data_IF_655393781687
#
_entry.id   IF_655393781687
#
_cell.length_a   1.000
_cell.length_b   1.000
_cell.length_c   1.000
_cell.angle_alpha   90.00
_cell.angle_beta   90.00
_cell.angle_gamma   90.00
#
_symmetry.space_group_name_H-M   'P 1'
#
loop_
_entity.id
_entity.type
_entity.pdbx_description
1 polymer ?
#
# COMPACT_ATOMS: atom_id res chain seq x y z
N UNK A 1 -15.17 9.06 15.28
CA UNK A 1 -14.81 9.81 15.50
C UNK A 1 -14.71 11.11 13.85
N UNK A 2 -16.29 12.00 13.66
CA UNK A 2 -15.65 12.34 12.33
C UNK A 2 -15.00 13.58 12.23
N UNK A 3 -13.62 14.19 12.18
CA UNK A 3 -13.40 15.12 12.01
C UNK A 3 -14.16 15.88 10.84
N UNK A 4 -13.98 16.96 11.85
CA UNK A 4 -14.76 17.82 11.02
C UNK A 4 -13.81 18.47 10.21
N UNK A 5 -13.91 18.34 8.98
CA UNK A 5 -13.07 19.10 8.39
C UNK A 5 -13.41 21.03 8.22
N UNK A 6 -12.02 21.60 7.69
CA UNK A 6 -12.61 23.07 7.96
C UNK A 6 -13.26 23.96 6.99
N UNK A 7 -13.40 22.93 5.93
CA UNK A 7 -14.47 23.48 5.03
C UNK A 7 -15.78 23.92 5.49
N UNK A 8 -16.57 23.29 6.57
CA UNK A 8 -17.44 23.51 6.74
C UNK A 8 -17.53 25.16 7.37
N UNK A 9 -16.48 25.29 8.63
CA UNK A 9 -16.15 26.95 9.53
C UNK A 9 -16.08 28.21 7.95
N UNK A 10 -15.41 27.74 6.85
CA UNK A 10 -15.38 28.54 5.57
C UNK A 10 -16.82 28.98 5.19
N UNK A 11 -17.25 27.76 4.71
CA UNK A 11 -18.66 27.60 4.34
C UNK A 11 -19.73 28.94 5.12
N UNK A 12 -19.76 28.34 6.61
CA UNK A 12 -20.36 29.89 7.09
C UNK A 12 -20.44 30.70 7.21
N UNK A 13 -18.86 30.82 7.20
CA UNK A 13 -18.09 32.08 7.20
C UNK A 13 -18.71 33.31 5.54
N UNK A 14 -18.71 32.37 4.97
CA UNK A 14 -19.13 33.05 3.66
C UNK A 14 -20.83 33.27 3.55
N UNK A 15 -21.55 32.59 4.43
CA UNK A 15 -23.02 32.25 4.56
C UNK A 15 -23.80 31.29 3.62
N UNK A 16 -22.77 30.41 3.55
CA UNK A 16 -22.87 29.13 2.95
C UNK A 16 -23.01 27.77 3.70
N UNK A 17 -23.77 26.77 3.53
CA UNK A 17 -23.80 25.63 4.16
C UNK A 17 -23.75 24.38 3.34
N UNK A 18 -23.39 23.41 3.58
CA UNK A 18 -22.48 22.43 2.76
C UNK A 18 -23.44 20.93 3.52
N UNK A 19 -23.84 20.49 2.73
CA UNK A 19 -24.86 19.18 3.19
C UNK A 19 -24.78 18.08 1.68
N UNK A 20 -25.04 16.31 2.23
CA UNK A 20 -25.30 15.98 1.25
C UNK A 20 -26.21 16.03 -0.47
N UNK A 21 -27.41 17.09 0.04
CA UNK A 21 -27.80 18.05 -0.96
C UNK A 21 -27.21 18.97 -1.77
N UNK A 22 -25.82 19.92 -1.55
CA UNK A 22 -25.06 20.47 -2.22
C UNK A 22 -24.89 21.54 -1.18
N UNK A 23 -24.37 22.62 -1.68
CA UNK A 23 -23.95 23.75 -0.92
C UNK A 23 -25.08 24.84 -1.08
N UNK A 24 -25.99 25.06 -0.22
CA UNK A 24 -27.22 26.26 0.11
C UNK A 24 -26.13 27.38 0.68
N UNK A 25 -27.21 28.63 -0.04
CA UNK A 25 -26.39 30.19 0.19
C UNK A 25 -27.56 30.98 0.65
N UNK A 26 -27.24 31.57 1.89
CA UNK A 26 -28.54 31.57 2.73
C UNK A 26 -29.10 33.14 2.07
N UNK A 27 -28.35 33.53 1.66
CA UNK A 27 -29.01 35.03 1.15
C UNK A 27 -29.52 34.55 0.07
N UNK A 28 -29.80 33.83 -0.96
CA UNK A 28 -30.81 33.40 -2.31
C UNK A 28 -31.86 32.45 -1.90
N UNK A 29 -31.46 31.46 -0.72
CA UNK A 29 -31.78 30.28 -0.65
C UNK A 29 -31.83 29.35 -1.95
N UNK A 30 -30.97 29.35 -2.48
CA UNK A 30 -30.51 28.34 -3.78
C UNK A 30 -29.61 27.76 -3.36
N UNK A 31 -29.86 26.62 -3.84
CA UNK A 31 -28.75 24.94 -3.42
C UNK A 31 -28.40 24.70 -4.51
N UNK A 32 -26.73 24.85 -4.48
CA UNK A 32 -25.95 24.47 -5.83
C UNK A 32 -25.44 23.35 -5.40
N UNK A 33 -25.39 22.81 -6.54
CA UNK A 33 -25.26 20.96 -7.24
C UNK A 33 -24.21 20.57 -7.51
N UNK A 34 -23.17 20.26 -7.09
CA UNK A 34 -21.83 20.42 -7.61
C UNK A 34 -21.93 18.79 -8.08
N UNK A 35 -21.07 18.67 -9.90
CA UNK A 35 -20.35 17.42 -10.08
C UNK A 35 -19.62 16.52 -9.20
N UNK A 36 -18.81 18.14 -8.95
CA UNK A 36 -17.37 17.57 -8.16
C UNK A 36 -16.72 18.15 -7.29
N UNK A 37 -16.25 17.44 -6.36
CA UNK A 37 -15.87 18.17 -5.15
C UNK A 37 -14.64 19.40 -5.33
N UNK A 38 -14.18 19.44 -6.27
CA UNK A 38 -13.57 21.01 -7.25
C UNK A 38 -14.25 22.28 -7.22
N UNK A 39 -15.60 21.60 -8.08
CA UNK A 39 -16.53 23.00 -7.51
C UNK A 39 -17.33 22.88 -6.46
N UNK A 40 -17.45 22.26 -5.36
CA UNK A 40 -17.50 22.45 -4.01
C UNK A 40 -16.40 23.38 -3.50
N UNK A 41 -15.02 22.91 -3.74
CA UNK A 41 -14.20 23.80 -3.52
C UNK A 41 -13.99 25.41 -3.52
N UNK A 42 -14.54 25.39 -5.25
CA UNK A 42 -14.85 26.33 -6.14
C UNK A 42 -15.53 27.43 -5.28
N UNK A 43 -16.63 26.89 -5.11
CA UNK A 43 -17.72 28.04 -4.21
C UNK A 43 -17.31 28.35 -3.11
N UNK A 44 -16.57 27.41 -2.00
CA UNK A 44 -16.34 28.11 -0.64
C UNK A 44 -14.96 28.72 -0.97
N UNK A 45 -14.65 29.09 -2.51
CA UNK A 45 -13.06 30.16 -2.41
C UNK A 45 -11.88 28.95 -1.47
N UNK A 46 -11.85 28.13 -1.90
CA UNK A 46 -11.18 27.01 -1.12
C UNK A 46 -10.17 26.76 -2.26
N UNK A 47 -8.91 26.65 -2.51
CA UNK A 47 -7.82 25.69 -3.56
C UNK A 47 -8.52 24.31 -2.57
N UNK A 48 -8.95 23.78 -3.92
CA UNK A 48 -9.03 21.88 -3.76
C UNK A 48 -7.75 21.16 -3.31
N UNK A 49 -8.22 20.27 -2.24
CA UNK A 49 -7.32 19.76 -1.71
C UNK A 49 -6.98 18.09 -2.03
N UNK A 50 -6.16 17.37 -2.60
CA UNK A 50 -6.69 16.34 -2.41
C UNK A 50 -6.73 15.38 -1.12
N UNK A 51 -7.43 14.44 -1.23
CA UNK A 51 -8.08 13.28 -0.32
C UNK A 51 -6.59 13.42 1.13
N UNK A 52 -5.80 13.01 0.50
CA UNK A 52 -4.42 12.18 1.04
C UNK A 52 -3.63 13.33 1.68
N UNK A 53 -3.93 14.63 1.00
CA UNK A 53 -3.42 15.64 2.11
C UNK A 53 -4.31 16.61 2.99
N UNK A 54 -5.50 15.91 2.99
CA UNK A 54 -6.65 16.48 4.08
C UNK A 54 -6.13 15.81 5.67
N UNK A 55 -5.29 16.48 6.68
CA UNK A 55 -4.74 16.46 7.69
C UNK A 55 -4.90 17.06 8.60
N UNK A 56 -5.81 18.39 8.39
CA UNK A 56 -5.80 19.91 9.18
C UNK A 56 -4.58 20.07 9.51
N UNK A 57 -3.13 20.18 8.16
CA UNK A 57 -1.95 20.53 9.21
C UNK A 57 -2.12 21.98 8.13
N UNK A 58 -2.67 22.74 8.13
CA UNK A 58 -3.01 24.01 7.38
C UNK A 58 -3.25 23.90 5.79
N UNK A 59 -3.47 23.32 5.28
CA UNK A 59 -3.45 22.58 3.45
C UNK A 59 -4.57 24.17 3.06
N UNK A 60 -5.12 24.63 3.65
CA UNK A 60 -6.01 25.19 2.90
C UNK A 60 -5.82 26.74 3.09
N UNK A 61 -4.50 27.07 3.33
CA UNK A 61 -3.83 28.13 3.72
C UNK A 61 -2.96 28.20 2.29
N UNK A 62 -2.84 26.83 1.51
CA UNK A 62 -1.65 26.47 0.32
C UNK A 62 -2.33 27.06 -1.13
N UNK A 63 -1.17 28.17 -1.64
CA UNK A 63 -1.35 28.12 -3.35
C UNK A 63 -1.99 27.39 -3.83
N UNK A 64 -2.28 27.59 -5.29
CA UNK A 64 -1.83 26.49 -6.66
C UNK A 64 -0.34 26.91 -6.62
N UNK A 65 0.13 25.33 -6.92
CA UNK A 65 1.12 25.29 -7.01
C UNK A 65 2.26 24.97 -5.57
N UNK A 66 1.67 25.45 -4.67
CA UNK A 66 2.46 24.62 -3.19
C UNK A 66 1.70 23.68 -2.64
N UNK A 67 1.33 22.77 -3.47
CA UNK A 67 0.83 21.49 -3.10
C UNK A 67 1.91 20.23 -3.42
N UNK A 68 2.14 19.24 -3.32
CA UNK A 68 3.10 18.37 -3.53
C UNK A 68 2.39 17.89 -4.74
N UNK A 69 3.32 17.46 -6.05
CA UNK A 69 2.93 16.52 -6.77
C UNK A 69 2.41 14.97 -6.08
N UNK A 70 1.68 14.71 -6.03
CA UNK A 70 1.28 13.48 -5.30
C UNK A 70 1.65 12.68 -6.38
N UNK A 71 2.20 11.12 -5.80
CA UNK A 71 2.31 9.85 -6.89
C UNK A 71 0.81 9.27 -7.46
N UNK A 72 1.16 9.28 -8.80
CA UNK A 72 -0.03 8.36 -9.47
C UNK A 72 -0.01 6.78 -9.80
N UNK A 73 -0.81 6.01 -9.94
CA UNK A 73 -0.58 4.83 -10.39
C UNK A 73 0.13 4.27 -11.67
N UNK A 74 0.51 5.58 -12.54
CA UNK A 74 1.73 5.28 -13.44
C UNK A 74 2.97 5.57 -13.32
N UNK A 75 2.90 6.00 -11.71
CA UNK A 75 4.19 6.08 -11.13
C UNK A 75 5.19 4.83 -10.93
N UNK A 76 3.81 4.23 -10.29
CA UNK A 76 4.61 2.81 -9.55
C UNK A 76 5.22 1.83 -10.62
N UNK A 77 6.36 1.68 -10.33
CA UNK A 77 7.54 0.86 -11.19
C UNK A 77 7.61 -0.86 -10.68
N UNK A 78 6.96 -0.86 -9.66
CA UNK A 78 7.41 -2.21 -9.21
C UNK A 78 5.96 -2.85 -8.27
N UNK A 79 6.54 -3.88 -7.96
CA UNK A 79 5.66 -4.31 -6.61
C UNK A 79 6.64 -5.69 -6.02
N UNK A 80 6.91 -5.45 -4.52
CA UNK A 80 7.74 -6.42 -4.08
C UNK A 80 6.93 -6.91 -2.93
N UNK A 81 5.47 -7.50 -2.79
CA UNK A 81 5.37 -8.20 -1.97
C UNK A 81 3.82 -8.90 -2.55
N UNK A 82 3.90 -9.98 -3.16
CA UNK A 82 2.93 -10.78 -3.92
C UNK A 82 3.22 -12.44 -3.94
N UNK A 83 2.01 -13.15 -3.51
CA UNK A 83 2.18 -14.56 -3.62
C UNK A 83 1.41 -14.92 -4.64
N UNK A 84 2.05 -16.60 -4.78
CA UNK A 84 1.71 -17.39 -5.79
C UNK A 84 0.34 -18.57 -5.41
N UNK A 85 0.45 -19.67 -6.17
CA UNK A 85 -0.40 -20.66 -5.70
C UNK A 85 0.78 -21.23 -5.17
N UNK A 86 1.70 -21.25 -4.67
CA UNK A 86 2.59 -22.32 -3.85
C UNK A 86 2.47 -21.96 -2.81
N UNK A 87 2.22 -20.61 -1.78
CA UNK A 87 1.10 -20.38 -0.37
C UNK A 87 -0.76 -20.06 -0.69
N UNK A 88 -0.92 -18.87 -0.91
CA UNK A 88 -1.91 -18.29 -0.98
C UNK A 88 -2.80 -17.76 -1.84
N UNK A 89 -1.40 -17.64 -2.81
CA UNK A 89 -1.99 -16.91 -4.17
C UNK A 89 -2.84 -17.38 -4.67
N UNK A 90 -3.46 -17.15 -6.34
CA UNK A 90 -4.25 -17.51 -7.10
C UNK A 90 -3.53 -17.42 -8.44
N UNK A 91 -2.36 -17.51 -8.75
CA UNK A 91 -1.61 -17.68 -9.97
C UNK A 91 -0.37 -18.33 -9.33
N UNK A 92 0.58 -18.50 -10.44
CA UNK A 92 1.65 -19.01 -10.34
C UNK A 92 2.63 -17.77 -11.38
N UNK A 93 3.93 -17.98 -10.40
CA UNK A 93 4.60 -17.03 -10.49
C UNK A 93 4.55 -15.99 -12.22
N UNK A 94 4.62 -17.23 -12.90
CA UNK A 94 4.59 -16.61 -14.79
C UNK A 94 3.43 -15.37 -14.94
N UNK A 95 2.36 -15.99 -14.54
CA UNK A 95 1.39 -15.32 -15.19
C UNK A 95 0.88 -14.12 -14.34
N UNK A 96 1.70 -13.91 -13.03
CA UNK A 96 1.63 -12.95 -12.21
C UNK A 96 2.64 -11.75 -13.05
N UNK A 97 3.89 -12.31 -13.70
CA UNK A 97 4.67 -11.83 -14.30
C UNK A 97 4.24 -10.77 -15.10
N UNK A 98 3.24 -11.79 -16.24
CA UNK A 98 2.84 -11.28 -17.12
C UNK A 98 1.65 -10.36 -17.08
N UNK A 99 0.99 -10.57 -16.15
CA UNK A 99 0.01 -9.76 -15.67
C UNK A 99 0.43 -8.25 -15.22
N UNK A 100 1.64 -7.83 -14.29
CA UNK A 100 2.75 -7.44 -13.69
C UNK A 100 2.79 -5.83 -15.16
N UNK A 101 3.48 -6.85 -16.16
CA UNK A 101 4.22 -6.39 -17.45
C UNK A 101 3.34 -5.36 -18.19
N UNK A 102 1.76 -6.56 -18.51
CA UNK A 102 0.88 -5.74 -18.66
C UNK A 102 0.30 -4.38 -18.14
N UNK A 103 0.36 -4.06 -16.68
CA UNK A 103 0.13 -3.12 -15.98
C UNK A 103 0.87 -1.91 -16.13
N UNK A 104 2.37 -2.45 -16.83
CA UNK A 104 3.48 -1.47 -16.82
C UNK A 104 4.78 -1.21 -15.82
N UNK A 105 4.75 -2.61 -14.61
CA UNK A 105 5.48 -2.34 -13.87
C UNK A 105 6.78 -2.97 -14.98
N UNK A 106 7.85 -2.51 -13.79
CA UNK A 106 9.11 -2.55 -14.45
C UNK A 106 9.78 -4.06 -13.52
N UNK A 107 9.52 -4.55 -12.41
CA UNK A 107 9.66 -5.36 -11.38
C UNK A 107 8.63 -6.03 -10.72
N UNK A 108 8.63 -6.90 -10.27
CA UNK A 108 7.67 -7.80 -9.39
C UNK A 108 8.90 -8.57 -8.07
N UNK A 109 8.86 -8.70 -6.75
CA UNK A 109 9.14 -10.04 -5.75
C UNK A 109 8.27 -10.92 -5.85
N UNK A 110 8.55 -12.26 -5.89
CA UNK A 110 7.67 -13.06 -5.55
C UNK A 110 8.10 -13.47 -3.84
N UNK A 111 7.35 -13.34 -3.08
CA UNK A 111 7.11 -13.40 -1.84
C UNK A 111 6.09 -14.43 -0.80
N UNK A 112 6.53 -15.25 -1.49
CA UNK A 112 5.09 -16.73 -1.00
C UNK A 112 5.44 -16.43 0.68
N UNK A 113 4.60 -17.56 1.57
CA UNK A 113 4.71 -17.67 2.50
C UNK A 113 5.62 -18.60 3.47
N UNK A 114 6.33 -18.12 4.30
CA UNK A 114 7.67 -18.84 4.68
C UNK A 114 7.14 -20.09 5.75
N UNK A 115 7.53 -20.70 6.13
CA UNK A 115 7.00 -22.37 6.89
C UNK A 115 6.14 -22.29 8.17
N UNK A 116 6.56 -21.75 8.69
CA UNK A 116 5.52 -21.37 9.90
C UNK A 116 4.88 -20.44 10.44
N UNK A 117 4.37 -19.71 9.64
CA UNK A 117 3.04 -18.33 9.48
C UNK A 117 1.96 -18.67 10.16
N UNK A 118 1.53 -20.36 10.03
CA UNK A 118 0.59 -21.08 10.83
C UNK A 118 -1.07 -21.00 10.47
N UNK A 119 -1.12 -20.35 9.06
CA UNK A 119 -2.48 -20.66 8.22
C UNK A 119 -1.76 -20.92 6.95
N UNK A 120 -3.00 -21.42 6.05
CA UNK A 120 -2.97 -21.99 4.26
C UNK A 120 -1.70 -22.80 4.11
N UNK A 121 -0.89 -23.00 2.65
CA UNK A 121 -0.22 -23.63 2.34
C UNK A 121 1.23 -22.74 2.80
N UNK A 122 1.83 -23.18 3.10
CA UNK A 122 3.41 -22.78 3.82
C UNK A 122 4.79 -23.27 2.67
N UNK A 123 5.71 -22.74 2.57
CA UNK A 123 6.94 -23.08 1.32
C UNK A 123 7.55 -23.66 2.84
N UNK A 124 8.26 -25.15 2.61
CA UNK A 124 8.99 -25.70 3.34
C UNK A 124 10.52 -25.03 2.44
N UNK A 125 11.68 -25.14 3.26
CA UNK A 125 12.96 -24.54 3.02
C UNK A 125 13.21 -25.09 1.68
N UNK A 126 13.02 -26.81 1.15
CA UNK A 126 13.25 -26.95 0.16
C UNK A 126 12.66 -26.75 -0.98
N UNK A 127 11.11 -26.85 -0.75
CA UNK A 127 10.01 -25.84 -1.67
C UNK A 127 10.90 -24.71 -2.68
N UNK A 128 11.17 -23.53 -1.27
CA UNK A 128 11.91 -22.39 -1.95
C UNK A 128 12.96 -22.76 -2.89
N UNK A 129 14.01 -23.54 -2.48
CA UNK A 129 15.20 -23.80 -3.02
C UNK A 129 14.84 -24.45 -4.50
N UNK A 130 13.21 -24.71 -4.84
CA UNK A 130 12.83 -25.02 -5.91
C UNK A 130 12.84 -23.82 -6.47
N UNK A 131 11.76 -22.94 -6.02
CA UNK A 131 10.99 -21.69 -6.34
C UNK A 131 12.12 -20.34 -7.01
N UNK A 132 12.93 -20.77 -6.23
CA UNK A 132 14.61 -20.00 -6.51
C UNK A 132 14.98 -20.14 -8.03
N UNK A 133 15.15 -21.65 -8.06
CA UNK A 133 15.32 -21.84 -9.52
C UNK A 133 14.34 -21.89 -10.39
N UNK A 134 13.18 -22.28 -10.60
CA UNK A 134 12.15 -21.78 -11.53
C UNK A 134 12.10 -20.00 -11.74
N UNK A 135 12.04 -19.33 -10.37
CA UNK A 135 11.95 -17.68 -10.66
C UNK A 135 13.15 -17.38 -11.76
N UNK A 136 14.33 -18.10 -11.08
CA UNK A 136 15.57 -17.51 -12.15
C UNK A 136 15.71 -17.88 -13.66
N UNK A 137 15.14 -19.43 -13.56
CA UNK A 137 14.67 -19.34 -15.27
C UNK A 137 13.49 -18.56 -15.80
N UNK A 138 12.82 -18.09 -15.40
CA UNK A 138 11.67 -17.34 -15.64
C UNK A 138 12.17 -16.16 -15.70
N UNK A 139 12.71 -15.92 -15.07
CA UNK A 139 13.25 -14.25 -15.18
C UNK A 139 14.19 -14.22 -16.23
N UNK A 140 15.38 -15.37 -16.43
CA UNK A 140 16.32 -15.01 -17.79
C UNK A 140 15.22 -15.46 -19.18
N UNK A 141 14.24 -16.25 -19.00
CA UNK A 141 13.06 -15.96 -20.60
C UNK A 141 12.06 -14.71 -20.86
N UNK A 142 11.78 -14.32 -19.80
CA UNK A 142 11.02 -13.21 -19.42
C UNK A 142 11.46 -11.66 -20.50
N UNK A 143 10.97 -10.98 -21.39
CA UNK A 143 11.60 -9.53 -21.60
C UNK A 143 10.62 -8.62 -20.83
N UNK A 144 11.12 -7.64 -20.75
CA UNK A 144 10.19 -6.16 -20.31
C UNK A 144 9.72 -6.20 -19.43
N UNK A 145 10.44 -7.64 -18.62
CA UNK A 145 10.48 -7.33 -16.60
C UNK A 145 11.05 -7.73 -16.02
N UNK A 146 11.40 -7.59 -14.72
CA UNK A 146 12.23 -8.32 -13.80
C UNK A 146 11.69 -8.98 -13.00
N UNK A 147 11.91 -10.06 -12.46
CA UNK A 147 11.55 -11.55 -11.68
C UNK A 147 12.24 -11.25 -10.59
N UNK A 148 11.94 -10.78 -9.41
CA UNK A 148 13.12 -10.98 -7.94
C UNK A 148 12.13 -12.36 -7.35
N UNK A 149 13.48 -13.06 -6.80
CA UNK A 149 13.32 -14.06 -5.78
C UNK A 149 12.77 -13.14 -4.37
N UNK A 150 12.17 -13.85 -3.45
CA UNK A 150 11.81 -13.57 -2.46
C UNK A 150 11.17 -14.76 -1.33
N UNK A 151 10.78 -14.11 -0.37
CA UNK A 151 10.00 -14.67 0.80
C UNK A 151 9.30 -13.67 1.96
N UNK A 152 7.86 -13.76 2.03
CA UNK A 152 7.41 -13.05 3.20
C UNK A 152 7.70 -14.48 4.13
N UNK A 153 8.74 -13.93 5.24
CA UNK A 153 9.32 -14.92 6.13
C UNK A 153 8.52 -14.48 7.72
N UNK A 154 8.15 -15.17 8.54
CA UNK A 154 7.61 -15.46 9.79
C UNK A 154 8.51 -14.94 10.73
N UNK A 155 8.70 -13.77 11.17
CA UNK A 155 9.53 -13.27 12.61
C UNK A 155 9.11 -14.00 13.39
N UNK A 156 9.82 -14.96 14.32
CA UNK A 156 9.73 -15.21 16.05
C UNK A 156 9.65 -14.60 16.78
N UNK A 157 9.28 -14.88 18.34
CA UNK A 157 9.69 -14.08 19.63
C UNK A 157 10.68 -13.79 20.11
N UNK A 158 11.87 -14.69 19.08
CA UNK A 158 13.61 -14.09 19.36
C UNK A 158 14.07 -13.25 18.48
N UNK A 159 12.94 -12.56 17.79
CA UNK A 159 13.64 -11.58 16.84
C UNK A 159 14.17 -12.41 14.97
N UNK A 160 13.75 -14.00 14.77
CA UNK A 160 14.44 -14.09 13.83
C UNK A 160 13.52 -14.51 12.80
N UNK A 161 14.05 -14.43 11.64
CA UNK A 161 13.07 -15.25 10.35
C UNK A 161 12.91 -16.83 10.53
N UNK A 162 12.27 -17.20 9.61
CA UNK A 162 11.62 -18.80 10.31
C UNK A 162 12.64 -19.29 8.93
N UNK A 163 13.90 -18.70 8.51
CA UNK A 163 14.75 -19.83 7.53
C UNK A 163 15.48 -19.64 8.08
N UNK A 164 16.93 -20.70 7.61
CA UNK A 164 18.47 -20.46 7.70
C UNK A 164 18.89 -19.35 6.66
N UNK A 165 20.11 -18.45 7.42
CA UNK A 165 20.77 -17.20 6.77
C UNK A 165 21.48 -17.93 5.40
N UNK A 166 21.98 -18.99 4.96
CA UNK A 166 22.50 -19.39 4.08
C UNK A 166 21.10 -19.95 2.59
N UNK A 167 20.10 -19.48 3.59
CA UNK A 167 18.94 -19.83 2.39
C UNK A 167 18.37 -18.27 1.99
N UNK A 168 18.20 -17.26 2.50
CA UNK A 168 17.68 -16.57 3.03
C UNK A 168 18.98 -15.38 1.85
N UNK A 169 20.22 -15.32 2.08
CA UNK A 169 21.04 -14.98 1.41
C UNK A 169 21.00 -15.27 -0.17
N UNK A 170 20.08 -16.70 -0.86
CA UNK A 170 19.92 -16.79 -1.85
C UNK A 170 18.65 -15.61 -2.34
N UNK A 171 18.31 -14.87 -1.93
CA UNK A 171 17.09 -14.40 -2.12
C UNK A 171 17.63 -12.74 -2.10
N UNK A 172 16.74 -12.22 -3.56
CA UNK A 172 16.97 -10.92 -4.09
C UNK A 172 16.09 -10.10 -2.70
N UNK A 173 14.77 -10.63 -1.95
CA UNK A 173 13.95 -9.62 -1.53
C UNK A 173 13.25 -10.51 0.01
N UNK A 174 13.31 -9.93 1.16
CA UNK A 174 12.69 -10.79 1.96
C UNK A 174 11.69 -9.47 2.66
N UNK A 175 11.01 -10.19 2.91
CA UNK A 175 9.48 -9.02 3.23
C UNK A 175 9.65 -10.13 4.93
N UNK A 176 9.41 -9.22 6.19
CA UNK A 176 9.34 -9.84 7.42
C UNK A 176 8.26 -9.57 8.26
N UNK A 177 7.44 -10.33 8.94
CA UNK A 177 6.39 -10.36 9.07
C UNK A 177 6.26 -10.79 10.28
N UNK A 178 5.33 -10.59 11.40
CA UNK A 178 4.63 -11.42 12.23
C UNK A 178 3.28 -12.11 12.20
N UNK A 179 3.24 -12.88 12.18
CA UNK A 179 2.34 -13.92 11.40
C UNK A 179 1.44 -14.70 12.42
N UNK A 180 2.20 -14.67 14.05
CA UNK A 180 2.10 -16.02 14.69
C UNK A 180 2.46 -14.88 16.50
N UNK A 181 2.05 -15.80 17.45
CA UNK A 181 2.66 -15.39 18.95
C UNK A 181 1.91 -13.57 19.16
N UNK A 182 1.08 -12.97 18.87
CA UNK A 182 0.14 -12.02 18.68
C UNK A 182 -0.46 -11.95 20.28
N UNK A 183 -0.09 -12.65 21.09
CA UNK A 183 -0.53 -12.25 22.97
C UNK A 183 1.47 -12.15 23.11
N UNK A 184 1.84 -12.16 22.71
CA UNK A 184 3.08 -11.31 23.51
C UNK A 184 2.55 -9.57 23.60
N UNK A 185 3.63 -8.84 25.05
CA UNK A 185 2.62 -8.10 25.84
C UNK A 185 3.50 -7.04 24.47
N UNK A 186 2.43 -5.76 24.89
CA UNK A 186 2.53 -4.43 23.62
C UNK A 186 3.90 -3.48 24.25
N UNK A 187 4.88 -3.88 24.74
CA UNK A 187 6.15 -3.97 24.84
C UNK A 187 7.18 -5.06 24.36
N UNK A 188 6.78 -5.66 24.53
CA UNK A 188 7.67 -7.35 23.66
C UNK A 188 7.60 -6.68 21.90
N UNK A 189 5.97 -6.56 21.90
CA UNK A 189 5.76 -6.52 20.25
C UNK A 189 6.36 -5.63 19.40
N UNK A 190 6.31 -3.99 19.96
CA UNK A 190 7.25 -2.84 20.08
C UNK A 190 8.40 -3.00 19.51
N UNK A 191 9.03 -3.55 20.78
CA UNK A 191 10.64 -4.07 20.27
C UNK A 191 10.49 -4.87 19.42
N UNK A 192 9.88 -5.93 19.20
CA UNK A 192 10.43 -7.16 17.93
C UNK A 192 10.12 -6.06 16.61
N UNK A 193 9.23 -5.27 16.43
CA UNK A 193 8.75 -4.59 15.49
C UNK A 193 10.22 -3.63 15.22
N UNK A 194 11.04 -2.93 15.68
CA UNK A 194 11.73 -1.95 16.02
C UNK A 194 13.42 -2.62 15.55
N UNK A 195 13.01 -4.34 15.84
CA UNK A 195 14.72 -4.74 15.47
C UNK A 195 14.55 -4.86 13.87
N UNK A 196 13.69 -5.02 13.20
CA UNK A 196 13.73 -5.27 11.78
C UNK A 196 13.57 -3.54 11.09
N UNK A 197 13.62 -2.80 11.76
CA UNK A 197 13.96 -1.37 11.27
C UNK A 197 15.04 -0.66 11.03
#
# INVERSE_FOLDING_TARGET
MSRRYPSGEAAVRRGLHVSEYGVLDDATGETHRCATEEEVYGLLGLPWIPPELRENRGELALTDGELPVLIEQGDLKGDLHMHTTLSDGRADAEAMALRARELGLEYIAITDHSATHGFGNHVTPDALRAQIEDIRALDERLDGIKVLIGTETNIGTDGKPDYDDDLLEQLDWVVGSVHTSFAIGSEAMTDLSLIHI
#
